data_IF_067870364770
#
_entry.id   IF_067870364770
#
_cell.length_a   1.000
_cell.length_b   1.000
_cell.length_c   1.000
_cell.angle_alpha   90.00
_cell.angle_beta   90.00
_cell.angle_gamma   90.00
#
_symmetry.space_group_name_H-M   'P 1'
#
loop_
_entity.id
_entity.type
_entity.pdbx_description
1 polymer ?
#
# COMPACT_ATOMS: atom_id res chain seq x y z
N UNK A 1 -5.06 0.50 0.00
CA UNK A 1 -6.15 1.91 -0.71
C UNK A 1 -7.22 0.80 -0.52
N UNK A 2 -8.56 1.66 -0.46
CA UNK A 2 -9.37 1.18 -0.13
C UNK A 2 -11.49 2.29 -1.06
N UNK A 3 -11.10 1.87 -2.51
CA UNK A 3 -12.21 2.58 -3.00
C UNK A 3 -13.71 2.07 -2.89
N UNK A 4 -13.66 0.82 -2.44
CA UNK A 4 -14.66 0.50 -2.61
C UNK A 4 -15.48 0.16 -3.54
N UNK A 5 -14.42 0.02 -5.18
CA UNK A 5 -14.81 -0.38 -6.28
C UNK A 5 -14.99 -1.87 -6.21
N UNK A 6 -15.45 -2.33 -7.10
CA UNK A 6 -16.16 -4.09 -7.65
C UNK A 6 -14.86 -4.22 -8.78
N UNK A 7 -14.10 -5.38 -9.26
CA UNK A 7 -13.28 -5.89 -9.98
C UNK A 7 -13.85 -5.37 -11.25
N UNK A 8 -15.18 -5.58 -11.24
CA UNK A 8 -15.91 -5.27 -13.03
C UNK A 8 -16.29 -3.63 -12.57
N UNK A 9 -16.49 -3.03 -12.07
CA UNK A 9 -15.86 -1.46 -12.09
C UNK A 9 -14.81 -0.92 -12.37
N UNK A 10 -13.80 -1.46 -12.04
CA UNK A 10 -12.59 -1.19 -11.94
C UNK A 10 -12.33 -1.40 -13.87
N UNK A 11 -12.75 -2.54 -14.28
CA UNK A 11 -12.57 -3.94 -15.38
C UNK A 11 -13.28 -2.60 -16.63
N UNK A 12 -14.49 -1.81 -15.94
CA UNK A 12 -15.49 -1.10 -16.94
C UNK A 12 -14.53 0.27 -16.93
N UNK A 13 -14.18 0.90 -15.86
CA UNK A 13 -13.35 2.12 -16.47
C UNK A 13 -12.18 1.55 -16.90
N UNK A 14 -11.11 0.70 -17.09
CA UNK A 14 -10.11 0.40 -17.08
C UNK A 14 -10.63 -0.30 -19.63
N UNK A 15 -11.85 -0.43 -19.86
CA UNK A 15 -11.90 -1.02 -20.94
C UNK A 15 -11.51 -2.14 -20.98
N UNK A 16 -11.53 -3.18 -19.88
CA UNK A 16 -10.71 -4.52 -20.28
C UNK A 16 -11.60 -5.36 -19.46
N UNK A 17 -11.64 -6.58 -19.48
CA UNK A 17 -12.27 -7.77 -19.17
C UNK A 17 -12.27 -7.95 -17.80
N UNK A 18 -13.14 -8.08 -17.10
CA UNK A 18 -12.82 -8.29 -15.12
C UNK A 18 -11.89 -9.67 -14.93
N UNK A 19 -11.90 -10.54 -15.71
CA UNK A 19 -10.57 -11.53 -15.64
C UNK A 19 -9.15 -11.18 -16.30
N UNK A 20 -8.90 -9.77 -16.73
CA UNK A 20 -8.07 -9.22 -17.17
C UNK A 20 -7.51 -8.96 -15.67
N UNK A 21 -8.62 -7.93 -14.67
CA UNK A 21 -8.10 -7.22 -13.24
C UNK A 21 -8.03 -8.53 -12.18
N UNK A 22 -8.60 -9.01 -11.98
CA UNK A 22 -8.38 -10.27 -11.26
C UNK A 22 -6.86 -11.10 -11.19
N UNK A 23 -6.43 -11.36 -12.74
CA UNK A 23 -5.15 -12.01 -12.90
C UNK A 23 -4.06 -10.68 -12.27
N UNK A 24 -4.45 -9.58 -12.36
CA UNK A 24 -3.46 -8.48 -12.14
C UNK A 24 -3.42 -8.50 -10.69
N UNK A 25 -4.39 -8.66 -9.91
CA UNK A 25 -4.56 -8.31 -8.35
C UNK A 25 -3.76 -9.78 -7.81
N UNK A 26 -4.31 -10.66 -8.58
CA UNK A 26 -3.50 -12.22 -8.20
C UNK A 26 -1.53 -12.11 -8.45
N UNK A 27 -1.48 -11.01 -9.14
CA UNK A 27 -0.35 -10.94 -9.67
C UNK A 27 0.21 -12.21 -10.85
N UNK A 28 -0.52 -12.43 -11.06
CA UNK A 28 -0.30 -13.57 -12.20
C UNK A 28 0.08 -13.19 -13.53
N UNK A 29 -0.41 -11.35 -14.45
CA UNK A 29 -0.22 -10.69 -15.10
C UNK A 29 0.79 -9.34 -14.34
N UNK A 30 1.52 -9.06 -14.80
CA UNK A 30 2.14 -8.12 -14.06
C UNK A 30 1.78 -6.74 -15.33
N UNK A 31 1.10 -5.47 -15.04
CA UNK A 31 0.70 -4.55 -15.68
C UNK A 31 1.66 -3.79 -16.40
N UNK A 32 1.85 -3.05 -17.73
CA UNK A 32 2.68 -2.43 -18.09
C UNK A 32 2.48 -1.05 -17.24
N UNK A 33 3.32 0.08 -17.87
CA UNK A 33 3.60 0.92 -17.02
C UNK A 33 2.26 2.54 -16.83
N UNK A 34 1.84 2.36 -18.41
CA UNK A 34 0.81 2.18 -18.44
C UNK A 34 -0.60 2.47 -18.00
N UNK A 35 -0.53 1.11 -17.99
CA UNK A 35 -1.69 0.59 -17.13
C UNK A 35 -1.76 0.71 -15.36
N UNK A 36 -0.33 0.79 -15.06
CA UNK A 36 -0.23 1.26 -13.48
C UNK A 36 -0.39 2.81 -13.28
N UNK A 37 -0.53 3.98 -14.17
CA UNK A 37 -1.12 5.12 -14.25
C UNK A 37 -2.43 5.01 -14.19
N UNK A 38 -3.02 4.68 -14.75
CA UNK A 38 -4.57 4.19 -15.42
C UNK A 38 -5.17 3.76 -13.99
N UNK A 39 -4.74 2.75 -13.47
CA UNK A 39 -4.89 1.79 -11.48
C UNK A 39 -4.77 3.22 -11.18
N UNK A 40 -3.81 4.29 -10.57
CA UNK A 40 -3.35 5.25 -10.15
C UNK A 40 -4.43 6.22 -9.75
N UNK A 41 -5.14 6.33 -11.22
CA UNK A 41 -6.02 7.58 -11.66
C UNK A 41 -7.55 7.17 -11.00
N UNK A 42 -7.85 5.47 -11.08
CA UNK A 42 -8.84 5.04 -10.49
C UNK A 42 -8.94 5.14 -8.73
N UNK A 43 -7.82 4.75 -8.26
CA UNK A 43 -7.84 4.26 -7.05
C UNK A 43 -7.56 6.01 -6.12
N UNK A 44 -7.15 7.05 -7.36
CA UNK A 44 -6.71 8.37 -6.94
C UNK A 44 -5.45 8.44 -5.84
N UNK A 45 -4.56 7.65 -6.27
CA UNK A 45 -2.88 7.67 -5.61
C UNK A 45 -1.88 7.62 -6.31
N UNK A 46 -0.73 7.73 -5.59
CA UNK A 46 0.69 8.00 -6.43
C UNK A 46 0.57 6.28 -7.41
N UNK A 47 1.03 6.19 -8.17
CA UNK A 47 1.70 5.05 -8.67
C UNK A 47 2.82 4.21 -8.25
N UNK A 48 3.51 5.24 -7.38
CA UNK A 48 4.72 4.22 -6.71
C UNK A 48 3.51 3.72 -5.29
N UNK A 49 2.72 4.16 -4.61
CA UNK A 49 1.78 3.33 -3.78
C UNK A 49 1.36 2.02 -4.19
N UNK A 50 0.50 2.01 -5.35
CA UNK A 50 0.56 0.45 -6.02
C UNK A 50 1.77 -0.23 -6.19
N UNK A 51 3.46 -0.08 -6.14
CA UNK A 51 4.03 -0.93 -5.87
C UNK A 51 4.71 -0.78 -4.58
N UNK A 52 4.57 0.15 -3.39
CA UNK A 52 4.75 -0.45 -2.05
C UNK A 52 3.78 -0.73 -1.31
N UNK A 53 2.55 -1.56 -1.34
CA UNK A 53 1.86 -2.40 -0.16
C UNK A 53 2.55 -3.41 0.63
N UNK A 54 3.97 -3.96 0.18
CA UNK A 54 4.19 -5.03 0.04
C UNK A 54 5.65 -4.92 -0.19
N UNK A 55 6.50 -3.44 -0.24
CA UNK A 55 7.77 -3.69 -0.21
C UNK A 55 8.76 -4.49 0.92
N UNK A 56 9.58 -5.28 1.02
CA UNK A 56 10.20 -5.35 2.23
C UNK A 56 11.23 -4.52 2.79
N UNK A 57 11.48 -3.27 2.33
CA UNK A 57 12.87 -2.46 1.74
C UNK A 57 12.22 -1.44 3.18
N UNK A 58 12.93 -1.20 4.28
CA UNK A 58 12.89 -0.60 5.49
C UNK A 58 12.23 1.17 4.84
N UNK A 59 12.70 1.46 4.09
CA UNK A 59 12.35 3.14 3.78
C UNK A 59 10.85 2.93 3.51
N UNK A 60 10.22 1.81 3.09
CA UNK A 60 9.16 1.83 2.60
C UNK A 60 8.10 1.43 4.03
N UNK A 61 8.82 0.89 4.93
CA UNK A 61 8.20 0.61 6.17
C UNK A 61 8.05 1.49 6.56
N UNK A 62 9.32 2.37 6.74
CA UNK A 62 8.83 4.00 7.77
C UNK A 62 8.22 4.97 7.32
N UNK A 63 7.94 5.03 5.83
CA UNK A 63 6.90 5.46 5.55
C UNK A 63 5.58 5.41 5.73
N UNK A 64 5.36 4.24 5.90
CA UNK A 64 3.91 3.64 6.37
C UNK A 64 3.79 3.43 7.28
N UNK A 65 5.35 3.53 8.77
CA UNK A 65 5.11 3.97 9.96
C UNK A 65 4.52 5.74 10.27
N UNK A 66 5.48 6.46 9.61
CA UNK A 66 4.69 7.71 9.76
C UNK A 66 3.59 8.54 8.95
N UNK A 67 2.98 7.13 8.15
CA UNK A 67 1.44 7.84 8.05
C UNK A 67 0.33 6.94 8.84
N UNK A 68 0.77 6.32 9.33
CA UNK A 68 0.32 5.33 10.99
C UNK A 68 0.10 6.66 12.14
N UNK A 69 1.22 7.25 12.35
CA UNK A 69 1.55 8.32 13.07
C UNK A 69 0.41 9.41 12.97
N UNK A 70 0.72 9.94 12.17
CA UNK A 70 0.46 11.10 11.62
C UNK A 70 -0.95 11.23 12.10
N UNK A 71 -1.87 10.09 12.17
CA UNK A 71 -3.37 10.03 12.95
C UNK A 71 -3.44 10.50 14.19
N UNK A 72 -2.55 10.27 14.69
CA UNK A 72 -2.24 10.09 16.61
C UNK A 72 -2.56 11.27 17.63
N UNK A 73 -2.30 11.56 18.56
CA UNK A 73 -2.23 12.62 19.71
C UNK A 73 -0.86 12.10 19.99
N UNK A 74 -0.11 13.41 20.47
CA UNK A 74 0.99 13.65 21.24
C UNK A 74 1.73 12.23 22.12
N UNK A 75 0.46 11.86 22.81
CA UNK A 75 0.31 11.44 24.10
C UNK A 75 0.73 9.69 23.23
N UNK A 76 -0.42 9.25 22.27
CA UNK A 76 -0.76 8.17 21.93
C UNK A 76 0.80 7.92 20.57
N UNK A 77 1.21 8.72 20.58
CA UNK A 77 2.70 8.62 19.04
C UNK A 77 3.69 8.37 20.09
N UNK A 78 3.89 8.53 21.63
CA UNK A 78 5.02 8.41 22.80
C UNK A 78 5.09 7.38 23.03
N UNK A 79 3.49 6.90 23.22
CA UNK A 79 3.73 5.08 23.98
C UNK A 79 3.70 4.34 22.74
N UNK A 80 3.47 4.65 21.63
CA UNK A 80 3.77 3.57 20.07
C UNK A 80 5.26 3.55 20.46
N UNK A 81 6.16 4.60 20.02
CA UNK A 81 7.28 4.98 19.98
C UNK A 81 8.53 4.02 20.98
N UNK A 82 7.92 4.54 22.27
CA UNK A 82 8.02 3.52 23.55
C UNK A 82 7.57 2.03 23.11
N UNK A 83 6.87 1.27 22.40
CA UNK A 83 6.96 -0.12 22.39
C UNK A 83 7.76 -0.21 21.16
N UNK A 84 8.26 -0.12 20.26
CA UNK A 84 8.61 -0.08 19.14
C UNK A 84 10.04 0.01 19.30
N UNK A 85 10.52 1.00 20.15
CA UNK A 85 11.98 1.31 20.60
C UNK A 85 12.23 -0.60 21.03
N UNK A 86 11.36 -0.48 23.01
CA UNK A 86 11.33 -2.13 23.34
C UNK A 86 11.35 -2.92 22.09
N UNK A 87 10.99 -2.92 20.98
CA UNK A 87 10.91 -4.50 20.57
C UNK A 87 12.12 -4.48 19.58
N UNK A 88 12.43 -3.00 18.76
CA UNK A 88 13.74 -3.23 18.02
C UNK A 88 15.13 -3.83 19.17
N UNK A 89 15.09 -3.41 20.34
CA UNK A 89 16.28 -3.72 21.29
C UNK A 89 16.20 -4.95 21.83
N UNK A 90 15.30 -5.62 21.60
CA UNK A 90 14.86 -7.14 21.89
C UNK A 90 15.16 -7.78 20.97
N UNK A 91 14.75 -7.45 19.71
CA UNK A 91 15.05 -8.26 18.57
C UNK A 91 16.51 -8.37 18.13
N UNK A 92 17.55 -6.89 17.89
CA UNK A 92 18.25 -6.36 17.67
C UNK A 92 20.06 -7.05 18.80
N UNK A 93 19.21 -8.25 19.35
CA UNK A 93 19.94 -8.82 20.28
C UNK A 93 20.03 -10.02 20.36
N UNK A 94 20.01 -10.75 19.27
CA UNK A 94 19.37 -11.91 18.58
C UNK A 94 20.13 -12.27 17.68
#
# INVERSE_FOLDING_TARGET
MRTGLTQEQVAERLGIGNEAVSRIERGVVIPNIARLLEFAAIFECGTAELLTEVSPRSDDQARRLYELLSLLDTADRQLVMTVVERLVRRLSRQ
#
